data_IF_512235081532
#
_entry.id   IF_512235081532
#
_cell.length_a   1.000
_cell.length_b   1.000
_cell.length_c   1.000
_cell.angle_alpha   90.00
_cell.angle_beta   90.00
_cell.angle_gamma   90.00
#
_symmetry.space_group_name_H-M   'P 1'
#
loop_
_entity.id
_entity.type
_entity.pdbx_description
1 polymer ?
#
# COMPACT_ATOMS: atom_id res chain seq x y z
N UNK A 1 6.74 -26.18 27.56
CA UNK A 1 8.27 -26.21 27.73
C UNK A 1 7.84 -24.65 27.24
N UNK A 2 8.64 -23.38 27.47
CA UNK A 2 8.16 -22.30 27.17
C UNK A 2 8.80 -21.67 25.54
N UNK A 3 7.90 -21.33 24.81
CA UNK A 3 8.27 -20.91 23.70
C UNK A 3 9.67 -19.85 23.27
N UNK A 4 10.49 -20.59 22.16
CA UNK A 4 11.44 -20.17 22.43
C UNK A 4 11.53 -18.65 21.54
N UNK A 5 12.58 -17.93 22.33
CA UNK A 5 12.58 -16.51 21.76
C UNK A 5 14.30 -16.15 20.76
N UNK A 6 14.00 -15.49 20.14
CA UNK A 6 15.48 -14.95 19.35
C UNK A 6 15.24 -13.27 19.50
N UNK A 7 16.45 -12.63 19.90
CA UNK A 7 16.58 -11.27 20.04
C UNK A 7 17.89 -11.15 19.08
N UNK A 8 17.67 -10.16 18.42
CA UNK A 8 18.68 -9.59 17.19
C UNK A 8 19.25 -7.92 17.96
N UNK A 9 20.39 -8.06 17.65
CA UNK A 9 20.85 -6.80 18.28
C UNK A 9 21.69 -6.26 17.51
N UNK A 10 21.54 -5.04 17.12
CA UNK A 10 22.00 -4.14 15.71
C UNK A 10 21.46 -4.69 14.47
N UNK A 11 22.33 -4.26 13.09
CA UNK A 11 21.80 -4.33 11.81
C UNK A 11 22.37 -2.89 10.67
N UNK A 12 22.11 -3.22 9.92
CA UNK A 12 22.41 -2.29 8.92
C UNK A 12 21.30 -2.39 7.94
N UNK A 13 20.58 -1.42 7.62
CA UNK A 13 19.25 -1.61 6.45
C UNK A 13 19.83 -1.82 5.19
N UNK A 14 20.97 -1.66 4.75
CA UNK A 14 21.50 -2.61 3.50
C UNK A 14 21.67 -4.23 3.85
N UNK A 15 21.77 -4.56 4.70
CA UNK A 15 22.08 -6.29 4.92
C UNK A 15 20.22 -6.69 5.72
N UNK A 16 19.37 -6.27 5.61
CA UNK A 16 18.25 -6.30 6.58
C UNK A 16 17.68 -8.02 5.76
N UNK A 17 17.88 -8.16 4.59
CA UNK A 17 17.62 -9.54 3.81
C UNK A 17 17.82 -10.89 4.45
N UNK A 18 19.52 -10.18 4.62
CA UNK A 18 19.95 -11.32 5.17
C UNK A 18 20.08 -11.16 6.82
N UNK A 19 20.18 -10.56 7.36
CA UNK A 19 19.35 -10.34 8.65
C UNK A 19 18.52 -11.38 9.11
N UNK A 20 17.07 -10.81 8.43
CA UNK A 20 15.83 -11.83 8.40
C UNK A 20 16.16 -13.26 7.99
N UNK A 21 16.76 -13.37 6.76
CA UNK A 21 16.46 -14.95 6.61
C UNK A 21 17.56 -16.19 7.61
N UNK A 22 18.89 -15.28 8.29
CA UNK A 22 19.08 -16.00 9.53
C UNK A 22 18.55 -16.09 11.05
N UNK A 23 17.64 -14.40 10.76
CA UNK A 23 16.93 -15.32 11.88
C UNK A 23 15.64 -16.22 12.02
N UNK A 24 15.26 -15.97 10.44
CA UNK A 24 14.21 -17.47 10.07
C UNK A 24 14.55 -18.46 10.39
N UNK A 25 16.10 -18.63 9.74
CA UNK A 25 16.40 -20.12 9.41
C UNK A 25 16.59 -20.41 11.15
N UNK A 26 16.89 -20.07 11.70
CA UNK A 26 17.17 -20.68 13.50
C UNK A 26 15.81 -20.63 13.71
N UNK A 27 14.30 -20.00 13.44
CA UNK A 27 13.09 -20.16 13.64
C UNK A 27 12.79 -21.86 13.38
N UNK A 28 12.96 -21.71 12.11
CA UNK A 28 12.65 -22.59 10.96
C UNK A 28 12.77 -24.20 11.46
N UNK A 29 13.86 -24.59 12.46
CA UNK A 29 13.98 -25.58 13.61
C UNK A 29 12.32 -26.08 14.06
N UNK A 30 12.08 -25.47 14.41
CA UNK A 30 10.18 -25.47 15.27
C UNK A 30 9.05 -25.61 14.14
N UNK A 31 9.31 -25.22 12.77
CA UNK A 31 8.48 -25.20 11.62
C UNK A 31 8.49 -26.14 11.16
N UNK A 32 7.98 -27.31 10.90
CA UNK A 32 8.50 -28.09 9.87
C UNK A 32 8.11 -28.07 8.57
N UNK A 33 6.91 -27.05 8.71
CA UNK A 33 6.61 -26.92 7.18
C UNK A 33 7.23 -25.88 6.71
N UNK A 34 8.01 -25.37 7.08
CA UNK A 34 8.76 -23.78 6.57
C UNK A 34 9.24 -24.03 5.55
N UNK A 35 9.67 -23.34 4.55
CA UNK A 35 10.08 -23.39 3.41
C UNK A 35 11.30 -23.09 3.61
N UNK A 36 12.66 -23.44 2.61
CA UNK A 36 13.75 -22.86 2.56
C UNK A 36 13.61 -21.48 2.46
N UNK A 37 15.12 -20.66 1.85
CA UNK A 37 15.00 -19.20 2.17
C UNK A 37 15.07 -19.07 0.21
N UNK A 38 14.53 -17.76 0.30
CA UNK A 38 13.93 -17.77 -1.68
C UNK A 38 13.68 -15.71 -1.81
N UNK A 39 14.20 -15.58 -0.36
CA UNK A 39 13.80 -13.87 -0.23
C UNK A 39 14.87 -13.06 -1.25
N UNK A 40 15.74 -13.96 -2.04
CA UNK A 40 16.57 -13.64 -2.68
C UNK A 40 16.22 -13.31 -3.93
N UNK A 41 15.23 -13.68 -4.13
CA UNK A 41 14.36 -13.88 -6.18
C UNK A 41 13.34 -13.58 -6.16
N UNK A 42 12.97 -13.57 -4.88
CA UNK A 42 11.32 -13.26 -4.49
C UNK A 42 10.94 -11.33 -4.97
N UNK A 43 9.83 -11.18 -5.06
CA UNK A 43 9.80 -10.44 -6.14
C UNK A 43 8.28 -9.87 -4.61
N UNK A 44 9.05 -8.22 -4.92
CA UNK A 44 8.46 -7.34 -3.93
C UNK A 44 6.90 -7.26 -4.34
N UNK A 45 5.70 -6.99 -3.23
CA UNK A 45 4.61 -6.82 -4.35
C UNK A 45 4.96 -5.38 -5.09
N UNK A 46 4.30 -4.98 -6.12
CA UNK A 46 3.77 -3.70 -7.14
C UNK A 46 5.80 -4.04 -7.99
N UNK A 47 6.86 -5.18 -7.47
CA UNK A 47 7.96 -4.96 -8.57
C UNK A 47 8.03 -5.82 -9.71
N UNK A 48 6.85 -6.03 -9.94
CA UNK A 48 6.97 -7.25 -11.19
C UNK A 48 7.10 -6.45 -12.14
N UNK A 49 7.85 -5.83 -12.86
CA UNK A 49 8.10 -5.17 -14.12
C UNK A 49 9.28 -4.99 -14.51
N UNK A 50 10.01 -4.78 -15.64
CA UNK A 50 11.41 -5.06 -16.19
C UNK A 50 12.13 -3.39 -15.66
N UNK A 51 11.82 -2.80 -15.87
CA UNK A 51 11.80 -1.20 -15.38
C UNK A 51 10.91 0.20 -15.34
N UNK A 52 11.17 1.21 -15.02
CA UNK A 52 10.19 2.17 -14.66
C UNK A 52 9.64 3.16 -15.92
N UNK A 53 10.66 3.01 -17.12
CA UNK A 53 9.69 3.95 -18.19
C UNK A 53 9.19 2.81 -18.55
N UNK A 54 9.37 0.96 -19.00
CA UNK A 54 8.32 0.30 -19.57
C UNK A 54 6.67 0.65 -19.01
N UNK A 55 6.75 0.48 -17.16
CA UNK A 55 5.80 0.48 -16.72
C UNK A 55 4.89 1.94 -16.83
N UNK A 56 5.95 3.32 -16.23
CA UNK A 56 5.12 4.42 -17.28
C UNK A 56 4.65 4.58 -18.14
N UNK A 57 5.21 3.65 -19.61
CA UNK A 57 4.50 3.31 -20.70
C UNK A 57 3.24 3.21 -20.64
N UNK A 58 3.50 1.58 -20.27
CA UNK A 58 1.92 1.17 -20.46
C UNK A 58 1.11 1.61 -19.59
N UNK A 59 1.45 2.21 -18.35
CA UNK A 59 0.27 2.96 -17.67
C UNK A 59 -0.34 3.77 -18.12
N UNK A 60 0.31 4.92 -18.27
CA UNK A 60 -0.05 6.09 -19.60
C UNK A 60 -0.96 5.91 -21.33
N UNK A 61 -0.45 4.10 -21.56
CA UNK A 61 -1.10 3.72 -22.62
C UNK A 61 -2.43 3.10 -22.14
N UNK A 62 -2.72 3.05 -21.09
CA UNK A 62 -3.96 2.20 -20.61
C UNK A 62 -4.55 3.56 -20.37
N UNK A 63 -4.17 4.06 -19.30
CA UNK A 63 -4.63 4.99 -18.82
C UNK A 63 -4.29 6.82 -19.78
N UNK A 64 -5.07 6.91 -20.94
CA UNK A 64 -4.36 8.15 -21.52
C UNK A 64 -4.71 9.39 -21.23
N UNK A 65 -5.70 9.34 -19.95
CA UNK A 65 -6.90 10.85 -19.50
C UNK A 65 -5.71 10.94 -18.17
N UNK A 66 -5.05 10.21 -17.50
CA UNK A 66 -4.04 10.36 -16.28
C UNK A 66 -2.97 11.12 -16.67
N UNK A 67 -2.59 11.98 -15.99
CA UNK A 67 -1.76 13.62 -15.97
C UNK A 67 -0.48 12.68 -15.30
N UNK A 68 0.89 13.24 -16.32
CA UNK A 68 1.92 12.17 -16.21
C UNK A 68 2.58 12.55 -14.85
N UNK A 69 2.07 13.96 -13.95
CA UNK A 69 2.65 14.06 -12.65
C UNK A 69 2.05 13.02 -11.33
N UNK A 70 0.75 12.69 -11.90
CA UNK A 70 0.19 11.39 -11.15
C UNK A 70 0.74 9.78 -12.08
N UNK A 71 0.63 9.45 -13.20
CA UNK A 71 0.85 8.22 -13.23
C UNK A 71 2.40 7.83 -12.89
N UNK A 72 3.65 9.01 -13.02
CA UNK A 72 4.73 8.68 -12.94
C UNK A 72 5.21 8.69 -11.24
N UNK A 73 4.52 9.00 -10.45
CA UNK A 73 4.43 9.52 -8.88
C UNK A 73 3.57 7.87 -8.51
N UNK A 74 3.20 7.19 -9.21
CA UNK A 74 2.07 6.14 -8.92
C UNK A 74 2.73 4.67 -8.90
N UNK A 75 3.66 4.74 -10.27
CA UNK A 75 4.94 3.79 -10.93
C UNK A 75 6.10 4.26 -9.84
N UNK A 76 6.38 4.82 -9.21
CA UNK A 76 7.39 4.95 -8.46
C UNK A 76 7.28 4.81 -6.76
N UNK A 77 6.12 5.01 -6.58
CA UNK A 77 5.50 3.99 -4.99
C UNK A 77 4.57 3.28 -5.27
N UNK A 78 4.03 2.53 -6.15
CA UNK A 78 3.43 1.35 -6.30
C UNK A 78 3.63 0.66 -7.29
N UNK A 79 4.51 0.50 -8.11
CA UNK A 79 4.80 -0.38 -9.34
C UNK A 79 3.63 -0.77 -9.52
N UNK A 80 3.62 -1.82 -10.08
CA UNK A 80 2.66 -3.12 -10.72
C UNK A 80 1.14 -2.39 -9.87
N UNK A 81 1.00 -2.47 -9.04
CA UNK A 81 -0.08 -2.02 -7.65
C UNK A 81 -0.53 -0.42 -7.90
N UNK A 82 -0.51 0.28 -8.97
CA UNK A 82 -1.25 1.22 -9.29
C UNK A 82 -1.99 0.68 -10.27
N UNK A 83 -2.03 -0.23 -10.45
CA UNK A 83 -3.09 -0.79 -11.46
C UNK A 83 -4.20 -1.42 -10.36
N UNK A 84 -4.12 -1.91 -9.21
CA UNK A 84 -5.14 -2.20 -8.51
C UNK A 84 -6.34 -1.11 -8.01
N UNK A 85 -5.95 -0.04 -8.27
CA UNK A 85 -7.16 1.27 -7.63
C UNK A 85 -7.13 2.28 -8.88
N UNK A 86 -6.34 2.19 -9.80
CA UNK A 86 -6.69 2.98 -11.23
C UNK A 86 -8.02 1.80 -11.61
N UNK A 87 -7.93 0.71 -11.73
CA UNK A 87 -9.19 -0.31 -11.89
C UNK A 87 -10.03 0.30 -13.41
N UNK A 88 -11.17 0.14 -13.25
CA UNK A 88 -11.60 0.50 -14.43
C UNK A 88 -12.08 1.81 -14.16
N UNK A 89 -11.16 2.90 -13.91
CA UNK A 89 -11.27 4.09 -14.25
C UNK A 89 -11.33 4.52 -15.81
N UNK A 90 -12.09 5.56 -16.20
CA UNK A 90 -11.87 6.07 -17.35
C UNK A 90 -11.68 7.96 -17.72
N UNK A 91 -11.97 8.12 -16.70
CA UNK A 91 -11.44 9.84 -16.32
C UNK A 91 -10.86 10.01 -14.84
N UNK A 92 -10.30 11.40 -15.16
CA UNK A 92 -9.70 11.57 -13.12
C UNK A 92 -10.96 11.66 -12.53
N UNK A 93 -12.45 11.81 -12.90
CA UNK A 93 -13.17 12.36 -12.03
C UNK A 93 -13.23 10.59 -10.93
N UNK A 94 -13.24 9.50 -11.88
CA UNK A 94 -13.48 8.58 -11.19
C UNK A 94 -12.26 8.04 -10.19
N UNK A 95 -11.89 8.75 -10.14
CA UNK A 95 -10.45 8.69 -8.58
C UNK A 95 -11.32 9.57 -7.37
N UNK A 96 -12.33 9.92 -7.98
CA UNK A 96 -12.86 10.24 -6.52
C UNK A 96 -12.52 12.12 -6.25
N UNK A 97 -12.68 12.42 -4.99
CA UNK A 97 -12.07 13.64 -4.45
C UNK A 97 -10.43 13.19 -4.13
N UNK A 98 -9.93 14.86 -4.69
CA UNK A 98 -8.17 15.25 -4.52
C UNK A 98 -8.32 15.91 -3.27
N UNK A 99 -7.82 14.79 -2.30
CA UNK A 99 -6.98 16.13 -0.75
C UNK A 99 -6.40 16.93 -1.18
N UNK A 100 -4.78 16.21 -2.07
CA UNK A 100 -3.63 17.24 -1.61
C UNK A 100 -2.92 16.38 -2.91
N UNK A 101 -2.32 17.61 -3.84
CA UNK A 101 -1.11 17.68 -4.82
C UNK A 101 -2.06 16.39 -5.63
N UNK A 102 -1.39 15.37 -6.11
CA UNK A 102 -2.17 14.31 -6.97
C UNK A 102 -2.31 13.32 -6.07
N UNK A 103 -3.15 13.51 -4.65
CA UNK A 103 -3.76 11.80 -3.90
C UNK A 103 -5.13 12.26 -4.22
N UNK A 104 -5.41 11.46 -4.56
CA UNK A 104 -7.14 10.87 -5.04
C UNK A 104 -7.55 9.88 -3.82
N UNK A 105 -8.61 9.43 -4.11
CA UNK A 105 -9.79 9.24 -2.99
C UNK A 105 -9.37 7.68 -3.47
N UNK A 106 -9.41 7.09 -4.58
CA UNK A 106 -9.20 5.80 -4.63
C UNK A 106 -7.59 5.24 -4.10
N UNK A 107 -6.71 6.10 -3.79
CA UNK A 107 -5.56 5.74 -3.82
C UNK A 107 -5.69 5.49 -1.93
N UNK A 108 -6.41 6.92 -1.58
CA UNK A 108 -6.81 6.70 -0.27
C UNK A 108 -7.38 5.29 0.35
N UNK A 109 -8.21 4.94 -0.26
CA UNK A 109 -8.84 3.56 0.23
C UNK A 109 -8.31 2.50 0.42
N UNK A 110 -7.22 2.15 -0.97
CA UNK A 110 -6.10 1.67 -1.20
C UNK A 110 -5.37 1.49 0.00
N UNK A 111 -4.53 3.07 0.27
CA UNK A 111 -3.90 3.12 1.42
C UNK A 111 -4.55 2.90 2.91
N UNK A 112 -5.73 2.77 3.06
CA UNK A 112 -6.76 2.08 3.88
C UNK A 112 -6.64 0.91 4.30
N UNK A 113 -7.14 0.23 3.01
CA UNK A 113 -7.38 -1.30 3.14
C UNK A 113 -6.47 -2.22 3.30
N UNK A 114 -5.10 -1.52 2.06
CA UNK A 114 -3.98 -2.49 2.19
C UNK A 114 -2.43 -1.94 2.57
N UNK A 115 -2.97 -0.78 2.92
CA UNK A 115 -1.10 -0.65 3.83
C UNK A 115 -1.39 0.05 5.26
N UNK A 116 -2.70 -0.65 5.76
CA UNK A 116 -2.86 -0.11 7.24
C UNK A 116 -3.04 1.25 7.36
N UNK A 117 -3.12 2.36 6.74
CA UNK A 117 -3.31 3.63 6.63
C UNK A 117 -4.26 3.93 7.79
N UNK A 118 -4.46 4.86 8.79
CA UNK A 118 -5.18 4.78 9.84
C UNK A 118 -5.73 6.63 9.95
N UNK A 119 -4.39 7.18 9.44
CA UNK A 119 -4.43 8.90 10.14
C UNK A 119 -3.77 9.49 8.54
N UNK A 120 -4.01 10.86 8.53
CA UNK A 120 -3.65 11.76 7.59
C UNK A 120 -2.58 11.79 7.60
N UNK A 121 -1.26 11.47 8.95
CA UNK A 121 -0.41 11.38 9.07
C UNK A 121 0.12 10.60 8.52
N UNK A 122 -0.51 9.00 8.15
CA UNK A 122 0.14 8.04 7.58
C UNK A 122 -0.21 8.22 6.46
N UNK A 123 -1.04 8.45 5.49
CA UNK A 123 -1.10 9.12 4.08
C UNK A 123 0.41 9.89 4.12
N UNK A 124 -0.37 11.16 4.19
CA UNK A 124 0.34 12.27 3.90
C UNK A 124 1.91 12.32 4.05
N UNK A 125 2.35 11.71 5.38
CA UNK A 125 3.83 11.57 5.42
C UNK A 125 4.37 10.15 4.96
N UNK A 126 4.31 8.89 5.56
CA UNK A 126 4.77 7.85 6.03
C UNK A 126 4.40 7.38 4.29
N UNK A 127 3.28 7.18 3.95
CA UNK A 127 3.12 6.50 2.27
C UNK A 127 3.29 7.19 1.21
N UNK A 128 2.80 8.61 1.10
CA UNK A 128 2.98 8.95 -0.46
C UNK A 128 3.48 10.16 -0.47
N UNK A 129 3.93 11.01 0.85
CA UNK A 129 4.67 12.32 1.17
C UNK A 129 4.36 13.27 0.30
N UNK A 130 2.95 13.05 0.07
CA UNK A 130 1.82 13.93 -0.68
C UNK A 130 1.61 15.84 0.44
N UNK A 131 1.69 15.27 1.65
CA UNK A 131 2.06 16.39 2.68
C UNK A 131 2.89 17.59 2.49
N UNK A 132 3.85 17.21 1.73
CA UNK A 132 4.84 18.15 0.99
C UNK A 132 3.88 19.21 0.26
N UNK A 133 2.26 19.04 -0.41
CA UNK A 133 1.75 19.44 -1.17
C UNK A 133 0.23 19.86 -0.51
N UNK A 134 0.44 19.50 0.96
CA UNK A 134 -1.06 20.08 1.11
C UNK A 134 -1.19 21.25 2.34
N UNK A 135 -2.13 21.46 2.29
CA UNK A 135 -2.40 22.74 3.02
C UNK A 135 -3.16 22.66 4.30
N UNK A 136 -3.02 22.98 5.04
CA UNK A 136 -4.03 22.83 6.80
C UNK A 136 -5.52 22.15 6.17
N UNK A 137 -6.11 22.67 5.04
CA UNK A 137 -7.97 22.50 5.05
C UNK A 137 -7.94 21.19 4.21
N UNK A 138 -6.64 20.89 3.27
CA UNK A 138 -6.61 19.47 2.67
C UNK A 138 -6.42 18.13 3.66
N UNK A 139 -5.57 18.88 5.11
CA UNK A 139 -5.10 17.87 6.27
C UNK A 139 -7.05 17.66 6.34
N UNK A 140 -7.71 19.00 6.73
CA UNK A 140 -8.77 18.42 7.64
C UNK A 140 -9.52 17.65 6.87
N UNK A 141 -9.66 17.73 5.47
CA UNK A 141 -10.86 16.78 4.67
C UNK A 141 -10.42 15.56 4.54
N UNK A 142 -8.77 15.73 4.30
CA UNK A 142 -8.77 14.42 4.81
C UNK A 142 -8.70 13.62 6.20
N UNK A 143 -8.56 14.27 7.53
CA UNK A 143 -9.03 13.51 8.89
C UNK A 143 -10.80 13.51 8.66
N UNK A 144 -11.57 14.39 8.27
CA UNK A 144 -12.99 14.44 7.80
C UNK A 144 -13.18 12.72 7.26
N UNK A 145 -12.83 12.64 6.47
CA UNK A 145 -12.90 11.67 5.73
C UNK A 145 -12.59 10.55 6.36
N UNK A 146 -11.39 10.50 6.96
CA UNK A 146 -11.16 8.92 7.54
C UNK A 146 -11.66 8.80 8.61
N UNK A 147 -12.39 9.97 9.42
CA UNK A 147 -13.38 9.58 10.41
C UNK A 147 -14.77 9.06 10.08
N UNK A 148 -15.12 9.75 8.85
CA UNK A 148 -16.31 8.72 8.36
C UNK A 148 -16.15 7.77 7.68
N UNK A 149 -15.00 7.16 7.59
CA UNK A 149 -14.68 5.55 7.19
C UNK A 149 -14.56 5.00 8.78
N UNK A 150 -14.06 5.07 9.82
CA UNK A 150 -14.05 4.80 10.73
C UNK A 150 -15.28 4.03 12.02
N UNK A 151 -16.36 5.48 11.63
CA UNK A 151 -17.60 5.05 11.79
C UNK A 151 -17.97 3.38 11.49
N UNK A 152 -18.25 2.53 12.43
CA UNK A 152 -18.94 1.06 11.61
C UNK A 152 -20.24 1.18 10.96
N UNK A 153 -20.25 1.28 9.99
CA UNK A 153 -21.84 1.32 8.97
C UNK A 153 -22.37 0.02 9.98
N UNK A 154 -24.00 -0.05 10.55
CA UNK A 154 -24.42 -1.14 11.09
C UNK A 154 -24.75 -2.33 9.98
N UNK A 155 -24.16 -3.31 10.30
CA UNK A 155 -24.07 -4.66 9.37
C UNK A 155 -25.37 -4.95 9.98
N UNK A 156 -26.45 -4.54 8.25
CA UNK A 156 -27.88 -5.19 8.73
C UNK A 156 -27.50 -6.84 8.67
N UNK A 157 -27.45 -7.53 9.98
CA UNK A 157 -27.82 -9.16 9.36
C UNK A 157 -28.92 -9.78 9.32
N UNK A 158 -29.02 -9.81 7.68
CA UNK A 158 -30.09 -10.08 7.12
C UNK A 158 -30.41 -11.65 8.13
N UNK A 159 -31.41 -11.75 8.75
CA UNK A 159 -31.99 -12.98 9.56
C UNK A 159 -32.45 -13.59 8.36
N UNK A 160 -31.62 -14.48 8.14
CA UNK A 160 -32.38 -15.72 7.05
C UNK A 160 -33.36 -16.41 7.99
N UNK A 161 -34.51 -16.26 8.11
CA UNK A 161 -35.88 -17.05 8.22
C UNK A 161 -36.17 -18.41 7.51
N UNK A 162 -35.82 -19.11 7.67
CA UNK A 162 -36.09 -20.67 6.97
C UNK A 162 -37.31 -21.12 8.17
N UNK A 163 -38.04 -21.23 7.18
CA UNK A 163 -39.70 -21.73 6.84
C UNK A 163 -39.28 -23.36 6.89
#
# INVERSE_FOLDING_TARGET
GKAPVITVFGGKITTYRKLAEAATDKLCQFFPHARGPWTKTGILPGGDFENHDTLEASLSAEYPWLPEAVYSRYVRTYGTKAYDFLGDAKSIQDLGFRFAGTLYEREVEYLIKHEWAMTSEDILWRRTKQGLYATEDDVRELDRYLSAQATPQPQTVALHHSA
#
